data_IF_602157168031
#
_entry.id   IF_602157168031
#
_cell.length_a   1.000
_cell.length_b   1.000
_cell.length_c   1.000
_cell.angle_alpha   90.00
_cell.angle_beta   90.00
_cell.angle_gamma   90.00
#
_symmetry.space_group_name_H-M   'P 1'
#
loop_
_entity.id
_entity.type
_entity.pdbx_description
1 polymer ?
#
# COMPACT_ATOMS: atom_id res chain seq x y z
N UNK A 1 -4.85 -23.70 -30.48
CA UNK A 1 -5.43 -24.36 -28.93
C UNK A 1 -4.96 -23.32 -27.83
N UNK A 2 -5.91 -22.98 -27.20
CA UNK A 2 -5.61 -22.13 -25.66
C UNK A 2 -4.93 -23.36 -24.54
N UNK A 3 -3.61 -22.50 -24.66
CA UNK A 3 -3.47 -22.94 -22.77
C UNK A 3 -2.65 -21.79 -22.33
N UNK A 4 -3.88 -21.24 -21.62
CA UNK A 4 -3.34 -19.84 -20.59
C UNK A 4 -2.67 -20.46 -19.13
N UNK A 5 -1.42 -19.90 -19.70
CA UNK A 5 -0.83 -20.27 -17.99
C UNK A 5 -0.92 -18.86 -17.26
N UNK A 6 -1.70 -18.82 -16.14
CA UNK A 6 -1.55 -17.58 -15.52
C UNK A 6 -0.79 -17.87 -14.37
N UNK A 7 0.25 -16.98 -14.12
CA UNK A 7 0.88 -16.67 -13.12
C UNK A 7 0.49 -16.02 -12.28
N UNK A 8 -0.82 -16.46 -11.61
CA UNK A 8 -1.23 -16.16 -10.57
C UNK A 8 -0.25 -15.59 -9.27
N UNK A 9 -0.15 -14.44 -9.58
CA UNK A 9 0.29 -14.08 -7.87
C UNK A 9 -0.01 -13.95 -7.10
N UNK A 10 -0.24 -14.76 -6.31
CA UNK A 10 -1.29 -15.44 -4.93
C UNK A 10 -1.67 -14.19 -4.34
N UNK A 11 -2.19 -13.00 -4.57
CA UNK A 11 -3.01 -12.60 -3.65
C UNK A 11 -4.10 -13.27 -3.48
N UNK A 12 -4.27 -14.66 -3.23
CA UNK A 12 -5.50 -15.11 -2.81
C UNK A 12 -6.38 -14.63 -1.72
N UNK A 13 -7.43 -14.04 -2.23
CA UNK A 13 -8.64 -13.45 -0.93
C UNK A 13 -8.75 -14.99 -0.49
N UNK A 14 -8.67 -14.91 0.99
CA UNK A 14 -9.28 -15.40 1.67
C UNK A 14 -10.87 -15.49 1.71
N UNK A 15 -11.84 -15.35 0.54
CA UNK A 15 -13.06 -15.68 1.31
C UNK A 15 -13.54 -16.56 2.06
N UNK A 16 -13.26 -16.22 3.13
CA UNK A 16 -14.19 -17.25 3.85
C UNK A 16 -15.87 -16.98 4.03
N UNK A 17 -16.19 -17.67 3.16
CA UNK A 17 -17.79 -17.59 3.26
C UNK A 17 -18.29 -18.60 4.62
N UNK A 18 -18.38 -17.90 5.42
CA UNK A 18 -19.12 -18.48 6.64
C UNK A 18 -20.39 -17.58 7.08
N UNK A 19 -21.84 -18.70 6.76
CA UNK A 19 -23.05 -18.33 6.85
C UNK A 19 -23.43 -19.02 7.79
N UNK A 20 -23.91 -18.06 8.82
CA UNK A 20 -24.49 -18.71 10.12
C UNK A 20 -23.76 -19.28 11.50
N UNK A 21 -23.85 -18.13 12.32
CA UNK A 21 -23.46 -18.50 13.72
C UNK A 21 -23.19 -16.90 14.44
N UNK A 22 -24.37 -16.77 15.24
CA UNK A 22 -24.92 -15.80 15.96
C UNK A 22 -23.92 -16.01 17.19
N UNK A 23 -23.36 -14.79 17.78
CA UNK A 23 -22.01 -14.99 19.14
C UNK A 23 -20.92 -15.46 19.57
N UNK A 24 -19.77 -15.77 18.62
CA UNK A 24 -18.56 -16.26 19.38
C UNK A 24 -17.49 -15.79 19.07
N UNK A 25 -16.78 -15.50 19.52
CA UNK A 25 -15.02 -14.68 18.90
C UNK A 25 -14.32 -16.42 19.11
N UNK A 26 -13.76 -16.32 18.04
CA UNK A 26 -12.60 -17.03 17.55
C UNK A 26 -11.88 -16.91 17.81
N UNK A 27 -10.87 -17.17 18.59
CA UNK A 27 -9.57 -16.47 18.89
C UNK A 27 -8.56 -17.67 18.15
N UNK A 28 -8.10 -17.26 16.81
CA UNK A 28 -7.10 -18.13 16.32
C UNK A 28 -6.17 -16.94 16.32
N UNK A 29 -4.80 -17.11 17.18
CA UNK A 29 -3.70 -16.15 17.24
C UNK A 29 -3.32 -16.13 16.35
N UNK A 30 -3.31 -14.73 15.80
CA UNK A 30 -2.59 -14.74 14.33
C UNK A 30 -3.41 -13.20 14.19
N UNK A 31 -4.91 -13.44 13.45
CA UNK A 31 -5.57 -12.30 13.24
C UNK A 31 -6.80 -12.19 14.01
N UNK A 32 -7.14 -10.54 13.55
CA UNK A 32 -8.14 -10.04 13.90
C UNK A 32 -9.15 -9.21 13.03
N UNK A 33 -10.41 -9.56 13.03
CA UNK A 33 -11.42 -9.42 12.48
C UNK A 33 -12.22 -8.71 13.26
N UNK A 34 -12.71 -7.30 12.49
CA UNK A 34 -13.93 -6.89 12.53
C UNK A 34 -15.20 -6.58 11.62
N UNK A 35 -16.00 -5.81 11.87
CA UNK A 35 -17.14 -5.29 11.32
C UNK A 35 -17.61 -3.90 11.61
N UNK A 36 -17.79 -3.04 10.46
CA UNK A 36 -17.68 -2.07 10.96
C UNK A 36 -18.85 -1.08 9.60
N UNK A 37 -19.43 -0.16 9.57
CA UNK A 37 -20.68 0.24 8.39
C UNK A 37 -20.15 1.51 7.87
N UNK A 38 -20.36 2.18 6.80
CA UNK A 38 -20.21 3.58 5.89
C UNK A 38 -21.09 4.12 7.49
N UNK A 39 -20.70 5.77 7.50
CA UNK A 39 -21.55 6.66 8.38
C UNK A 39 -22.38 7.47 7.04
N UNK A 40 -21.50 7.57 6.29
CA UNK A 40 -22.47 8.14 5.17
C UNK A 40 -21.93 7.07 4.01
N UNK A 41 -23.05 7.08 2.84
CA UNK A 41 -22.60 6.37 1.62
C UNK A 41 -22.12 7.17 0.45
N UNK A 42 -22.37 8.64 0.90
CA UNK A 42 -21.55 9.63 0.15
C UNK A 42 -20.20 9.99 0.22
N UNK A 43 -19.29 9.72 -0.46
CA UNK A 43 -17.79 9.98 -1.20
C UNK A 43 -17.49 11.25 -0.92
N UNK A 44 -17.06 12.14 -0.23
CA UNK A 44 -16.89 13.27 -0.38
C UNK A 44 -15.62 13.87 -1.46
N UNK A 45 -15.64 14.62 -2.16
CA UNK A 45 -13.93 15.23 -2.64
C UNK A 45 -14.41 15.13 -4.25
N UNK A 46 -13.12 15.06 -4.98
CA UNK A 46 -13.45 15.34 -6.49
C UNK A 46 -14.24 14.15 -7.05
N UNK A 47 -14.51 12.96 -6.58
CA UNK A 47 -14.97 12.01 -7.17
C UNK A 47 -16.34 11.47 -6.62
N UNK A 48 -17.10 12.91 -6.07
CA UNK A 48 -18.35 12.54 -5.18
C UNK A 48 -19.62 13.08 -6.08
N UNK A 49 -19.45 13.19 -7.37
CA UNK A 49 -20.54 13.34 -8.25
C UNK A 49 -20.51 11.55 -9.22
N UNK A 50 -19.40 11.05 -9.35
CA UNK A 50 -19.31 9.52 -9.84
C UNK A 50 -19.59 8.37 -9.06
N UNK A 51 -18.98 8.49 -7.34
CA UNK A 51 -18.90 7.40 -6.63
C UNK A 51 -19.22 7.77 -5.53
N UNK A 52 -20.28 6.40 -4.78
CA UNK A 52 -20.33 6.28 -3.64
C UNK A 52 -20.07 4.93 -2.89
N UNK A 53 -20.22 4.89 -1.92
CA UNK A 53 -20.06 3.98 -0.83
C UNK A 53 -21.51 3.10 -1.25
N UNK A 54 -21.48 1.39 -1.12
CA UNK A 54 -23.28 1.29 -0.80
C UNK A 54 -23.23 0.97 0.42
N UNK A 55 -24.70 1.14 0.76
CA UNK A 55 -24.77 0.75 2.31
C UNK A 55 -24.62 -0.60 2.51
N UNK A 56 -24.28 -0.66 3.71
CA UNK A 56 -23.67 -2.35 4.04
C UNK A 56 -22.44 -2.40 5.35
N UNK A 57 -22.34 -3.64 5.99
CA UNK A 57 -21.53 -4.07 6.90
C UNK A 57 -19.71 -4.44 5.56
N UNK A 58 -18.65 -3.87 6.31
CA UNK A 58 -17.44 -3.98 5.93
C UNK A 58 -16.42 -4.56 6.26
N UNK A 59 -15.80 -5.70 6.09
CA UNK A 59 -14.90 -6.64 6.50
C UNK A 59 -14.07 -6.04 6.99
N UNK A 60 -12.97 -5.60 8.18
CA UNK A 60 -11.45 -5.37 8.08
C UNK A 60 -11.04 -6.42 8.42
N UNK A 61 -9.87 -6.98 8.15
CA UNK A 61 -8.90 -8.15 8.71
C UNK A 61 -7.81 -7.43 9.07
N UNK A 62 -6.86 -7.91 10.26
CA UNK A 62 -5.49 -7.52 10.38
C UNK A 62 -4.86 -9.06 10.25
N UNK A 63 -4.00 -8.94 9.44
CA UNK A 63 -3.23 -10.32 9.16
C UNK A 63 -1.45 -10.03 9.86
N UNK A 64 -0.86 -10.83 10.38
CA UNK A 64 0.13 -10.47 10.97
C UNK A 64 1.44 -11.11 10.05
N UNK A 65 2.33 -10.09 9.30
CA UNK A 65 3.63 -10.38 8.59
C UNK A 65 4.50 -10.26 9.26
N UNK A 66 5.23 -10.98 9.42
CA UNK A 66 6.53 -10.85 10.37
C UNK A 66 6.34 -9.91 11.29
N UNK A 67 6.99 -8.57 11.36
CA UNK A 67 7.11 -7.47 12.11
C UNK A 67 5.70 -6.69 12.15
N UNK A 68 4.38 -6.26 10.99
CA UNK A 68 4.04 -6.00 10.32
C UNK A 68 2.33 -6.48 10.69
N UNK A 69 1.40 -5.64 10.93
CA UNK A 69 -0.34 -6.17 10.89
C UNK A 69 -0.33 -5.66 9.16
N UNK A 70 -0.98 -6.29 8.64
CA UNK A 70 -1.25 -5.91 7.16
C UNK A 70 -2.83 -5.53 7.73
N UNK A 71 -3.41 -4.47 7.30
CA UNK A 71 -5.14 -4.38 7.85
C UNK A 71 -5.59 -3.65 6.84
N UNK A 72 -6.49 -4.82 6.09
CA UNK A 72 -7.34 -4.67 4.45
C UNK A 72 -8.90 -4.24 5.28
N UNK A 73 -9.11 -3.00 4.63
CA UNK A 73 -10.77 -3.24 4.84
C UNK A 73 -10.90 -3.10 3.43
N UNK A 74 -11.68 -3.91 3.29
CA UNK A 74 -13.62 -4.52 2.00
C UNK A 74 -13.81 -3.21 1.87
N UNK A 75 -14.30 -1.96 1.19
CA UNK A 75 -15.73 -1.31 0.85
C UNK A 75 -16.29 -1.51 -0.39
N UNK A 76 -17.48 -1.69 -0.55
CA UNK A 76 -18.30 -1.97 -1.91
C UNK A 76 -18.47 -0.44 -2.09
N UNK A 77 -18.15 0.14 -3.57
CA UNK A 77 -18.43 1.37 -4.32
C UNK A 77 -18.99 0.67 -5.35
N UNK A 78 -20.14 2.24 -5.65
CA UNK A 78 -21.15 2.01 -6.84
C UNK A 78 -20.88 3.27 -7.36
N UNK A 79 -20.99 3.27 -8.93
CA UNK A 79 -20.74 4.26 -9.37
C UNK A 79 -22.02 4.78 -9.98
N UNK A 80 -22.49 5.90 -9.84
CA UNK A 80 -23.32 7.18 -9.56
C UNK A 80 -23.45 7.90 -10.79
N UNK A 81 -22.42 8.11 -11.61
CA UNK A 81 -21.63 9.11 -12.91
C UNK A 81 -20.92 8.57 -13.49
N UNK A 82 -20.83 9.27 -14.65
CA UNK A 82 -19.29 8.42 -15.24
C UNK A 82 -19.09 9.91 -16.25
N UNK A 83 -17.44 8.96 -16.45
CA UNK A 83 -16.58 10.48 -16.80
C UNK A 83 -15.46 9.99 -17.77
N UNK A 84 -14.72 10.84 -18.35
CA UNK A 84 -13.96 10.73 -19.39
C UNK A 84 -12.41 11.28 -19.18
N UNK A 85 -12.87 12.36 -17.42
CA UNK A 85 -11.44 12.53 -17.08
C UNK A 85 -10.58 11.79 -16.57
N UNK A 86 -9.36 12.28 -16.77
CA UNK A 86 -8.02 11.31 -16.01
C UNK A 86 -8.09 12.03 -14.85
N UNK A 87 -7.71 10.78 -13.81
CA UNK A 87 -7.23 10.90 -13.01
C UNK A 87 -6.11 10.94 -12.70
N UNK A 88 -4.91 11.55 -12.49
CA UNK A 88 -3.48 10.84 -12.22
C UNK A 88 -3.04 10.07 -10.87
N UNK A 89 -3.85 10.24 -9.85
CA UNK A 89 -4.34 9.27 -8.67
C UNK A 89 -4.43 7.90 -8.71
N UNK A 90 -4.77 7.55 -10.34
CA UNK A 90 -5.05 6.51 -10.78
C UNK A 90 -3.83 5.91 -11.49
N UNK A 91 -3.33 6.72 -12.17
CA UNK A 91 -1.78 6.24 -12.46
C UNK A 91 -0.96 6.73 -12.40
N UNK A 92 -0.57 7.10 -11.09
CA UNK A 92 0.92 6.75 -10.07
C UNK A 92 1.43 5.78 -9.56
N UNK A 93 1.00 4.57 -10.27
CA UNK A 93 1.50 3.25 -9.85
C UNK A 93 1.35 3.43 -7.80
N UNK A 94 0.71 4.21 -7.48
CA UNK A 94 0.75 4.48 -6.03
C UNK A 94 -0.42 4.53 -4.95
N UNK A 95 -0.77 4.42 -3.75
CA UNK A 95 -1.65 5.11 -3.33
C UNK A 95 -2.84 5.68 -4.09
N UNK A 96 -3.97 4.90 -4.40
CA UNK A 96 -4.96 5.52 -4.82
C UNK A 96 -5.64 6.53 -4.46
N UNK A 97 -6.77 7.01 -5.37
CA UNK A 97 -7.30 8.47 -4.81
C UNK A 97 -8.54 8.25 -3.98
N UNK A 98 -9.16 7.40 -3.35
CA UNK A 98 -9.79 7.11 -2.14
C UNK A 98 -9.52 7.04 -1.08
N UNK A 99 -9.92 7.58 -0.03
CA UNK A 99 -9.56 7.40 1.27
C UNK A 99 -10.26 6.98 2.58
N UNK A 100 -10.37 6.32 3.75
CA UNK A 100 -10.88 6.16 4.76
C UNK A 100 -10.79 6.86 5.99
N UNK A 101 -11.15 6.97 6.75
CA UNK A 101 -11.21 7.70 8.58
C UNK A 101 -12.16 7.23 8.98
N UNK A 102 -11.41 6.46 9.83
CA UNK A 102 -12.07 5.09 10.92
C UNK A 102 -12.86 6.26 12.21
N UNK A 103 -14.22 5.88 12.39
CA UNK A 103 -14.64 6.64 13.51
C UNK A 103 -15.35 5.69 14.45
N UNK A 104 -14.73 5.91 15.91
CA UNK A 104 -15.41 5.40 17.19
C UNK A 104 -16.95 5.68 17.38
N UNK A 105 -17.32 4.89 18.32
CA UNK A 105 -18.68 5.04 18.81
C UNK A 105 -19.41 6.36 19.41
N UNK A 106 -18.52 7.13 19.82
CA UNK A 106 -18.56 8.44 19.83
C UNK A 106 -19.04 9.78 18.85
N UNK A 107 -18.13 9.14 17.72
CA UNK A 107 -18.43 10.15 16.16
C UNK A 107 -16.90 10.67 15.33
N UNK A 108 -16.17 10.44 16.26
CA UNK A 108 -14.85 10.76 16.18
C UNK A 108 -13.80 10.28 15.30
N UNK A 109 -12.72 10.21 15.14
CA UNK A 109 -11.81 10.09 14.43
C UNK A 109 -10.88 9.32 14.89
N UNK A 110 -10.35 8.03 14.66
CA UNK A 110 -9.23 7.41 15.88
C UNK A 110 -8.25 7.68 15.67
N UNK A 111 -7.73 8.51 16.60
CA UNK A 111 -6.15 8.40 16.31
C UNK A 111 -5.48 7.52 16.12
N UNK A 112 -4.29 7.46 14.92
CA UNK A 112 -3.35 6.57 14.60
C UNK A 112 -4.02 5.56 13.29
N UNK A 113 -5.20 5.98 13.01
CA UNK A 113 -5.63 5.59 11.62
C UNK A 113 -5.64 5.98 10.88
N UNK A 114 -4.70 6.96 10.41
CA UNK A 114 -4.33 8.27 9.37
C UNK A 114 -4.35 8.02 7.96
N UNK A 115 -4.86 8.26 7.51
CA UNK A 115 -4.15 8.09 5.58
C UNK A 115 -4.41 6.61 5.30
N UNK A 116 -5.60 5.71 5.54
CA UNK A 116 -5.41 4.65 5.02
C UNK A 116 -6.28 4.66 3.85
N UNK A 117 -6.22 4.60 2.26
CA UNK A 117 -5.97 4.93 1.12
C UNK A 117 -6.16 3.31 0.45
N UNK A 118 -6.87 3.54 -0.52
CA UNK A 118 -7.72 2.66 -0.95
C UNK A 118 -5.96 1.68 -2.63
N UNK A 119 -5.86 0.61 -2.64
CA UNK A 119 -4.80 0.45 -2.85
C UNK A 119 -4.48 0.23 -4.45
N UNK A 120 -3.38 0.50 -4.93
CA UNK A 120 -3.01 0.94 -6.51
C UNK A 120 -3.16 -0.79 -7.13
N UNK A 121 -3.54 -1.40 -7.03
CA UNK A 121 -4.16 -2.45 -7.53
C UNK A 121 -5.41 -2.31 -7.82
N UNK A 122 -6.63 -1.61 -7.25
CA UNK A 122 -7.96 -1.85 -7.45
C UNK A 122 -8.25 -0.57 -8.01
N UNK A 123 -6.86 0.67 -8.93
CA UNK A 123 -7.10 1.44 -9.35
C UNK A 123 -8.08 1.31 -10.83
N UNK A 124 -7.57 0.01 -11.43
CA UNK A 124 -8.33 -0.59 -12.00
C UNK A 124 -9.74 -0.51 -12.17
N UNK A 125 -10.35 -0.90 -11.05
CA UNK A 125 -11.92 -0.80 -10.78
C UNK A 125 -12.66 -0.36 -10.74
N UNK A 126 -11.52 1.51 -10.25
CA UNK A 126 -11.59 2.55 -9.91
C UNK A 126 -12.51 2.94 -11.32
N UNK A 127 -11.34 3.15 -12.19
CA UNK A 127 -11.55 3.86 -13.75
C UNK A 127 -12.31 2.97 -14.49
N UNK A 128 -12.71 1.56 -14.03
CA UNK A 128 -13.96 1.16 -14.32
C UNK A 128 -14.97 1.28 -14.07
N UNK A 129 -15.55 2.02 -13.04
CA UNK A 129 -16.23 2.49 -12.08
C UNK A 129 -16.93 4.02 -12.75
N UNK A 130 -16.13 4.45 -13.40
CA UNK A 130 -16.08 5.98 -13.60
C UNK A 130 -16.74 6.18 -15.35
N UNK A 131 -16.20 4.78 -15.60
CA UNK A 131 -17.08 4.89 -17.08
C UNK A 131 -18.01 3.80 -17.27
N UNK A 132 -18.67 3.04 -16.54
CA UNK A 132 -19.85 2.19 -16.50
C UNK A 132 -20.66 3.04 -14.90
N UNK A 133 -21.64 3.12 -15.73
CA UNK A 133 -22.72 3.93 -14.60
C UNK A 133 -23.39 2.79 -13.94
N UNK A 134 -24.08 2.67 -12.80
CA UNK A 134 -24.28 1.27 -12.16
C UNK A 134 -23.91 0.80 -11.40
N UNK A 135 -22.38 0.16 -12.18
CA UNK A 135 -21.21 -1.15 -11.47
C UNK A 135 -21.45 -0.57 -10.22
N UNK A 136 -20.69 -1.86 -9.45
CA UNK A 136 -20.67 -2.04 -8.08
C UNK A 136 -19.24 -2.63 -8.16
N UNK A 137 -18.00 -2.60 -7.39
CA UNK A 137 -17.08 -3.16 -6.36
C UNK A 137 -16.75 -3.13 -5.75
N UNK A 138 -15.44 -3.96 -5.38
CA UNK A 138 -15.27 -4.24 -3.82
C UNK A 138 -13.72 -3.08 -4.01
N UNK A 139 -13.26 -2.45 -3.68
CA UNK A 139 -12.29 -1.63 -3.22
C UNK A 139 -11.73 -1.74 -2.29
N UNK A 140 -10.53 -1.94 -1.72
CA UNK A 140 -9.48 -2.41 -1.12
C UNK A 140 -8.86 -1.17 -0.91
N UNK A 141 -8.69 -1.22 0.82
CA UNK A 141 -7.80 -0.09 1.38
C UNK A 141 -7.12 -0.59 2.43
N UNK A 142 -6.04 -0.64 2.39
CA UNK A 142 -4.70 -1.01 3.73
C UNK A 142 -3.96 0.14 4.40
N UNK A 143 -3.44 -0.40 5.13
CA UNK A 143 -2.58 0.27 6.35
C UNK A 143 -1.62 -0.90 6.97
N UNK A 144 -0.75 0.01 7.56
CA UNK A 144 0.10 -1.27 8.15
C UNK A 144 0.19 -0.96 9.84
N UNK A 145 0.82 -1.66 10.64
CA UNK A 145 0.97 -1.25 12.05
C UNK A 145 1.72 -2.21 12.84
N UNK A 146 2.65 -2.24 13.71
CA UNK A 146 4.01 -3.02 14.27
C UNK A 146 3.29 -4.07 15.10
N UNK A 147 3.96 -5.05 14.83
CA UNK A 147 3.37 -6.35 15.62
C UNK A 147 3.27 -6.05 17.05
N UNK A 148 4.63 -5.02 17.47
CA UNK A 148 4.89 -5.07 19.18
C UNK A 148 3.80 -4.16 19.92
N UNK A 149 3.49 -3.60 18.52
CA UNK A 149 1.82 -2.98 19.53
C UNK A 149 0.46 -3.14 19.35
N UNK A 150 0.81 -5.21 19.17
CA UNK A 150 -0.61 -5.90 19.57
C UNK A 150 -1.84 -5.34 20.07
N UNK A 151 -1.69 -5.14 21.57
CA UNK A 151 -2.44 -4.60 22.40
C UNK A 151 -2.86 -3.21 22.16
N UNK A 152 -2.05 -2.32 21.46
CA UNK A 152 -2.87 -0.89 21.24
C UNK A 152 -3.61 -1.64 19.57
N UNK A 153 -3.25 -1.90 18.95
CA UNK A 153 -3.51 -2.76 17.91
C UNK A 153 -5.42 -3.49 17.99
N UNK A 154 -5.35 -4.62 18.66
CA UNK A 154 -6.59 -4.95 19.51
C UNK A 154 -7.05 -3.98 20.28
N UNK A 155 -7.13 -3.09 21.13
CA UNK A 155 -7.77 -1.83 21.17
C UNK A 155 -8.58 -1.46 19.74
N UNK A 156 -7.72 -0.35 19.04
CA UNK A 156 -8.26 -0.13 18.03
C UNK A 156 -8.99 -0.63 17.65
N UNK A 157 -8.88 -2.20 17.04
CA UNK A 157 -10.12 -2.91 16.33
C UNK A 157 -11.47 -2.85 17.60
N UNK A 158 -11.03 -2.62 18.37
CA UNK A 158 -12.50 -2.95 19.14
C UNK A 158 -13.36 -1.52 19.54
N UNK A 159 -12.36 -0.46 19.02
CA UNK A 159 -13.09 0.77 19.17
C UNK A 159 -13.85 1.90 17.88
N UNK A 160 -13.65 0.84 16.57
CA UNK A 160 -13.89 1.09 15.00
C UNK A 160 -15.47 0.53 15.40
N UNK A 161 -16.12 1.75 14.94
CA UNK A 161 -17.67 1.31 14.77
C UNK A 161 -17.47 1.67 13.08
N UNK A 162 -17.38 2.88 12.48
CA UNK A 162 -17.69 3.35 11.18
C UNK A 162 -16.27 3.97 10.75
N UNK A 163 -16.91 4.36 9.58
CA UNK A 163 -15.94 5.05 8.35
C UNK A 163 -16.54 5.71 7.98
N UNK A 164 -15.69 7.37 7.45
CA UNK A 164 -15.96 7.99 6.22
C UNK A 164 -14.89 8.04 5.14
N UNK A 165 -16.00 8.03 4.22
CA UNK A 165 -14.92 8.21 2.71
C UNK A 165 -14.55 9.48 2.27
N UNK A 166 -13.65 9.73 1.97
CA UNK A 166 -13.22 11.00 0.64
C UNK A 166 -12.33 10.43 -0.55
N UNK A 167 -12.27 11.12 -1.44
CA UNK A 167 -11.29 11.45 -2.74
C UNK A 167 -10.08 12.28 -2.70
N UNK A 168 -9.08 12.55 -2.96
CA UNK A 168 -8.35 13.45 -2.78
C UNK A 168 -7.58 13.65 -4.39
N UNK A 169 -7.35 14.66 -4.63
CA UNK A 169 -7.12 15.08 -6.14
C UNK A 169 -5.79 14.71 -6.16
N UNK A 170 -4.80 13.81 -6.79
CA UNK A 170 -3.71 13.89 -7.16
C UNK A 170 -3.86 14.77 -8.02
N UNK A 171 -2.77 16.06 -8.55
CA UNK A 171 -2.32 16.13 -10.02
C UNK A 171 -1.72 15.88 -10.40
N UNK A 172 -1.24 16.07 -11.17
CA UNK A 172 0.08 15.75 -12.15
C UNK A 172 1.26 16.87 -11.79
N UNK A 173 2.15 16.22 -11.21
CA UNK A 173 3.22 17.56 -11.47
C UNK A 173 3.11 18.26 -12.02
N UNK A 174 3.36 19.78 -11.96
CA UNK A 174 3.39 20.76 -12.69
C UNK A 174 4.65 20.70 -13.31
N UNK A 175 5.11 20.37 -14.97
CA UNK A 175 6.62 20.72 -15.00
C UNK A 175 7.18 22.09 -14.46
N UNK A 176 8.02 21.98 -14.00
CA UNK A 176 8.96 23.16 -13.79
C UNK A 176 9.43 23.99 -15.04
N UNK A 177 8.43 24.87 -15.37
CA UNK A 177 9.37 26.20 -16.63
C UNK A 177 10.40 26.45 -16.21
N UNK A 178 11.40 26.56 -16.86
CA UNK A 178 12.74 26.57 -16.75
C UNK A 178 13.22 28.26 -16.65
N UNK A 179 14.22 28.17 -15.88
CA UNK A 179 14.65 29.21 -15.06
C UNK A 179 14.00 30.87 -15.40
N UNK A 180 14.30 31.44 -14.07
CA UNK A 180 15.05 32.82 -13.91
C UNK A 180 15.37 32.71 -12.56
N UNK A 181 17.38 33.43 -12.61
CA UNK A 181 18.40 33.53 -11.82
C UNK A 181 17.76 34.14 -10.87
N UNK A 182 18.21 34.27 -9.45
CA UNK A 182 18.55 34.81 -8.36
C UNK A 182 18.77 33.90 -6.90
N UNK A 183 20.11 33.76 -7.30
CA UNK A 183 21.12 33.72 -5.64
C UNK A 183 19.93 33.81 -4.47
N UNK A 184 19.50 32.97 -3.72
CA UNK A 184 19.47 33.49 -2.28
C UNK A 184 20.48 32.18 -1.33
N UNK A 185 21.22 32.32 -1.20
CA UNK A 185 22.33 31.82 -0.28
C UNK A 185 21.56 31.09 1.03
N UNK A 186 20.71 30.20 1.35
CA UNK A 186 20.37 29.69 2.74
C UNK A 186 21.21 28.26 2.70
N UNK A 187 21.94 28.44 3.50
CA UNK A 187 23.08 27.27 3.89
C UNK A 187 22.12 25.74 4.38
N UNK A 188 21.84 25.18 3.81
CA UNK A 188 21.65 23.97 4.33
C UNK A 188 22.46 22.61 3.79
N UNK A 189 22.93 22.27 5.38
CA UNK A 189 23.51 21.11 5.40
C UNK A 189 23.73 19.86 3.76
N UNK A 190 23.93 20.07 2.97
CA UNK A 190 24.35 19.06 2.11
C UNK A 190 24.83 17.92 2.70
N UNK A 191 23.92 16.67 3.23
CA UNK A 191 24.56 15.51 2.53
C UNK A 191 25.12 15.37 1.35
N UNK A 192 26.71 14.94 1.28
CA UNK A 192 27.27 15.32 0.14
C UNK A 192 26.90 13.97 -0.74
N UNK A 193 26.90 14.29 -2.47
CA UNK A 193 26.58 13.12 -3.52
C UNK A 193 27.30 11.63 -2.81
N UNK A 194 28.48 11.43 -2.11
CA UNK A 194 28.85 10.22 -1.58
C UNK A 194 27.81 9.61 -0.52
N UNK A 195 27.52 10.26 0.11
CA UNK A 195 26.53 9.27 0.80
C UNK A 195 25.71 8.80 0.33
N UNK A 196 24.96 9.10 -0.59
CA UNK A 196 23.73 8.68 -1.56
C UNK A 196 24.37 8.06 -2.56
N UNK A 197 25.64 7.80 -3.23
CA UNK A 197 26.19 6.66 -3.47
C UNK A 197 26.26 5.70 -2.68
N UNK A 198 27.12 5.57 -1.56
CA UNK A 198 27.21 4.32 -0.80
C UNK A 198 25.87 3.44 -0.27
N UNK A 199 24.63 4.59 -0.33
CA UNK A 199 23.45 3.89 -0.15
C UNK A 199 22.70 3.41 -1.20
N UNK A 200 22.75 3.83 -2.12
CA UNK A 200 22.78 2.61 -3.41
C UNK A 200 23.64 1.60 -3.64
N UNK A 201 24.22 1.46 -3.11
CA UNK A 201 25.44 0.35 -2.91
C UNK A 201 25.30 -0.74 -1.98
N UNK A 202 24.23 -0.19 -0.62
CA UNK A 202 23.63 -0.75 0.24
C UNK A 202 22.43 -1.48 -0.24
N UNK A 203 22.07 -1.30 -1.11
CA UNK A 203 21.12 -0.78 -1.65
C UNK A 203 20.76 -2.28 -2.63
N UNK A 204 21.57 -2.15 -4.18
CA UNK A 204 22.36 -2.87 -4.69
C UNK A 204 22.44 -4.16 -3.84
N UNK A 205 23.47 -4.87 -3.32
CA UNK A 205 23.84 -5.55 -2.24
C UNK A 205 22.75 -6.14 -1.63
N UNK A 206 21.46 -5.14 -0.87
CA UNK A 206 20.27 -6.01 -0.40
C UNK A 206 19.93 -6.97 -1.39
N UNK A 207 20.05 -6.66 -2.77
CA UNK A 207 18.64 -7.20 -3.97
C UNK A 207 19.88 -8.20 -4.26
N UNK A 208 21.38 -8.70 -4.06
CA UNK A 208 22.04 -9.41 -4.33
C UNK A 208 21.95 -10.44 -3.39
N UNK A 209 21.85 -10.11 -1.86
CA UNK A 209 21.85 -11.19 -1.20
C UNK A 209 20.43 -11.97 -0.40
N UNK A 210 19.16 -10.87 -1.31
CA UNK A 210 17.99 -11.61 -0.90
C UNK A 210 17.83 -12.39 -2.66
N UNK A 211 18.39 -12.11 -3.82
CA UNK A 211 18.43 -13.00 -4.75
C UNK A 211 19.54 -14.61 -4.57
N UNK A 212 20.30 -14.44 -3.27
CA UNK A 212 21.19 -15.75 -3.13
C UNK A 212 20.22 -16.28 -2.58
N UNK A 213 19.69 -15.40 -1.19
CA UNK A 213 18.19 -16.53 -0.45
C UNK A 213 16.98 -17.08 -1.29
N UNK A 214 16.78 -16.75 -2.17
CA UNK A 214 15.54 -17.04 -2.80
C UNK A 214 16.68 -18.64 -4.01
N UNK A 215 17.82 -18.28 -4.57
CA UNK A 215 18.55 -19.50 -4.70
C UNK A 215 18.76 -20.77 -3.85
N UNK A 216 19.09 -20.56 -2.33
CA UNK A 216 18.99 -21.38 -1.43
C UNK A 216 17.94 -22.31 -0.90
N UNK A 217 16.84 -21.29 -1.25
CA UNK A 217 15.39 -21.58 -0.48
C UNK A 217 14.84 -22.73 -1.87
N UNK A 218 15.26 -22.20 -3.49
CA UNK A 218 15.20 -23.18 -4.12
C UNK A 218 15.84 -24.40 -4.37
N UNK A 219 16.56 -24.86 -3.60
CA UNK A 219 17.83 -25.91 -2.96
C UNK A 219 17.04 -26.51 -1.95
N UNK A 220 16.10 -26.15 -1.42
CA UNK A 220 16.28 -26.74 -0.02
C UNK A 220 17.23 -26.33 0.57
N UNK A 221 17.84 -25.57 0.51
CA UNK A 221 19.27 -25.01 1.45
C UNK A 221 18.49 -24.55 2.84
N UNK A 222 18.29 -24.72 4.16
CA UNK A 222 18.23 -24.41 5.28
C UNK A 222 18.67 -23.50 5.48
N UNK A 223 19.60 -22.77 5.56
CA UNK A 223 20.80 -21.90 5.76
C UNK A 223 20.29 -20.72 5.24
N UNK A 224 19.40 -20.53 4.27
CA UNK A 224 18.32 -19.71 3.68
C UNK A 224 17.82 -18.73 5.05
N UNK A 225 16.93 -19.66 5.66
CA UNK A 225 16.12 -19.62 6.91
C UNK A 225 17.20 -18.55 7.97
N UNK A 226 18.19 -18.76 8.84
CA UNK A 226 19.02 -18.69 9.03
C UNK A 226 20.17 -17.33 8.70
N UNK A 227 19.97 -17.04 7.18
CA UNK A 227 20.38 -15.99 6.74
C UNK A 227 19.49 -14.40 6.49
N UNK A 228 18.02 -15.07 5.71
CA UNK A 228 16.88 -13.84 5.74
C UNK A 228 17.15 -12.72 6.98
N UNK A 229 16.95 -12.76 8.36
CA UNK A 229 17.10 -11.67 9.19
C UNK A 229 17.83 -10.90 8.97
N UNK A 230 19.04 -11.14 8.58
CA UNK A 230 20.23 -10.10 8.31
C UNK A 230 19.76 -9.23 6.86
N UNK A 231 19.36 -9.92 6.08
CA UNK A 231 18.90 -9.12 4.58
C UNK A 231 17.96 -8.59 5.16
N UNK A 232 16.93 -9.07 6.21
CA UNK A 232 15.65 -8.37 6.61
C UNK A 232 16.07 -6.48 7.43
N UNK A 233 17.00 -6.96 7.97
CA UNK A 233 17.80 -5.70 8.81
C UNK A 233 18.28 -4.71 7.82
N UNK A 234 19.23 -5.50 6.77
CA UNK A 234 19.72 -4.65 5.88
C UNK A 234 18.43 -3.60 5.30
N UNK A 235 17.47 -4.35 4.89
CA UNK A 235 16.85 -3.72 4.17
C UNK A 235 15.95 -2.41 4.86
N UNK A 236 15.60 -2.48 6.26
CA UNK A 236 14.78 -1.58 7.23
C UNK A 236 15.55 -0.46 7.65
N UNK A 237 16.96 -0.93 7.59
CA UNK A 237 18.43 0.11 7.73
C UNK A 237 18.27 1.19 6.13
N UNK A 238 18.29 0.63 5.36
CA UNK A 238 18.09 1.17 4.01
C UNK A 238 16.86 2.37 3.79
N UNK A 239 15.77 1.20 4.00
CA UNK A 239 14.31 2.14 3.94
C UNK A 239 14.48 3.17 4.59
N UNK A 240 15.00 3.56 5.73
CA UNK A 240 15.23 4.80 6.91
C UNK A 240 16.04 5.53 6.34
N UNK A 241 17.12 5.42 5.84
CA UNK A 241 17.97 6.15 5.00
C UNK A 241 17.61 6.95 3.92
N UNK A 242 16.18 6.00 3.58
CA UNK A 242 15.71 6.58 2.32
C UNK A 242 14.57 7.59 2.52
N UNK A 243 13.80 7.26 3.25
CA UNK A 243 13.19 8.36 4.14
C UNK A 243 13.87 9.61 4.74
N UNK A 244 14.49 9.52 5.65
CA UNK A 244 15.20 10.82 6.10
C UNK A 244 15.86 11.66 4.72
N UNK A 245 16.13 11.14 3.55
CA UNK A 245 16.51 11.70 2.38
C UNK A 245 16.11 12.45 1.38
N UNK A 246 14.79 12.51 1.23
CA UNK A 246 13.83 13.26 0.86
C UNK A 246 14.32 13.97 -0.70
N UNK A 247 14.00 15.03 -0.91
CA UNK A 247 14.04 15.93 -2.70
C UNK A 247 15.51 15.76 -2.84
N UNK A 248 16.95 15.40 -2.12
CA UNK A 248 17.88 15.79 -2.36
C UNK A 248 19.04 14.72 -2.96
N UNK A 249 17.99 13.55 -4.27
CA UNK A 249 19.02 12.80 -4.99
C UNK A 249 19.02 13.70 -6.16
N UNK A 250 20.29 13.31 -6.80
CA UNK A 250 20.51 13.47 -8.63
C UNK A 250 20.00 13.22 -9.13
N UNK A 251 19.91 13.61 -10.37
CA UNK A 251 19.41 12.89 -11.60
C UNK A 251 19.84 11.13 -12.03
N UNK A 252 21.36 11.39 -12.00
CA UNK A 252 22.36 10.33 -12.17
C UNK A 252 21.91 9.11 -10.74
N UNK A 253 21.28 9.88 -9.69
CA UNK A 253 20.97 8.65 -8.32
C UNK A 253 20.17 8.05 -8.41
N UNK A 254 18.71 8.71 -9.28
CA UNK A 254 17.88 8.80 -9.21
C UNK A 254 17.45 7.22 -10.66
N UNK A 255 18.14 7.47 -11.49
CA UNK A 255 18.82 6.49 -12.85
C UNK A 255 19.11 5.35 -12.16
N UNK A 256 20.37 5.12 -11.24
CA UNK A 256 20.86 4.31 -10.89
C UNK A 256 19.80 3.20 -9.86
N UNK A 257 18.94 4.52 -8.89
CA UNK A 257 18.27 3.47 -8.50
C UNK A 257 16.93 2.71 -9.29
N UNK A 258 16.92 3.29 -10.32
CA UNK A 258 15.79 2.74 -10.97
C UNK A 258 16.35 1.32 -12.02
N UNK A 259 17.74 1.75 -12.12
CA UNK A 259 18.67 0.42 -12.92
C UNK A 259 18.62 -0.36 -11.78
N UNK A 260 18.95 -0.45 -10.30
CA UNK A 260 18.67 -1.63 -9.39
C UNK A 260 17.42 -2.36 -9.04
N UNK A 261 16.66 -1.39 -9.79
CA UNK A 261 15.18 -2.33 -9.44
C UNK A 261 14.86 -3.09 -10.47
N UNK A 262 15.12 -2.72 -11.82
CA UNK A 262 15.01 -3.57 -13.23
C UNK A 262 16.26 -4.56 -12.93
N UNK A 263 17.11 -4.64 -12.62
CA UNK A 263 17.76 -5.59 -12.26
C UNK A 263 17.57 -6.81 -11.43
N UNK A 264 17.03 -6.37 -10.43
CA UNK A 264 16.76 -7.33 -9.16
C UNK A 264 15.03 -8.07 -9.61
N UNK A 265 14.06 -7.25 -10.74
CA UNK A 265 13.33 -8.05 -11.14
C UNK A 265 13.46 -8.68 -12.27
N UNK A 266 14.15 -8.59 -13.17
CA UNK A 266 14.77 -9.36 -14.41
C UNK A 266 15.86 -10.96 -13.41
N UNK A 267 16.06 -10.77 -12.39
CA UNK A 267 16.82 -11.64 -11.50
C UNK A 267 15.85 -12.46 -10.88
N UNK A 268 14.66 -11.92 -10.75
CA UNK A 268 13.50 -12.72 -9.96
C UNK A 268 12.85 -13.26 -11.11
N UNK A 269 12.52 -13.00 -12.13
CA UNK A 269 12.17 -13.62 -13.68
C UNK A 269 12.99 -14.35 -13.99
N UNK A 270 14.68 -15.02 -13.71
CA UNK A 270 14.72 -15.59 -14.27
C UNK A 270 14.93 -17.12 -13.10
N UNK A 271 14.78 -16.52 -11.96
CA UNK A 271 14.66 -17.84 -10.90
C UNK A 271 13.23 -18.50 -11.02
N UNK A 272 12.49 -17.62 -11.61
CA UNK A 272 10.81 -18.71 -11.74
C UNK A 272 10.93 -19.31 -13.04
N UNK A 273 11.71 -19.31 -13.95
CA UNK A 273 12.14 -20.51 -14.61
C UNK A 273 12.76 -21.82 -14.21
#
# INVERSE_FOLDING_TARGET
MKKSIFIATAMAGVLLISCGGDGGKSETKGNLEATIKPRSIKIKGHLSDYLEVVEGKTKVVAIEEYILYQINFSVKVKSIGITDEIFYGLEDDNNGPLHLTIIDDTGAPISGWDNISSIYSDDSKIQDLLKKEGEEYWITFNTTKNVSERGAIEKLFNEMVSFNTISKPKQKPEKEITASSTSSETTSKSGGSAEWDSLLDDYEEMYDDYIKLVKKAQKNDNSALSEYPKVYAKMITISQKLEKAGDDLSPEQITRFMEIQVNAMQAATELSK
#
